data_IF_003977573910
#
_entry.id   IF_003977573910
#
_cell.length_a   1.000
_cell.length_b   1.000
_cell.length_c   1.000
_cell.angle_alpha   90.00
_cell.angle_beta   90.00
_cell.angle_gamma   90.00
#
_symmetry.space_group_name_H-M   'P 1'
#
loop_
_entity.id
_entity.type
_entity.pdbx_description
1 polymer ?
#
# COMPACT_ATOMS: atom_id res chain seq x y z
N UNK A 1 -7.18 -18.09 -13.76
CA UNK A 1 -7.69 -19.18 -13.76
C UNK A 1 -8.91 -18.57 -12.81
N UNK A 2 -10.35 -19.40 -13.12
CA UNK A 2 -11.54 -19.42 -12.25
C UNK A 2 -11.98 -19.55 -11.43
N UNK A 3 -13.02 -19.49 -10.21
CA UNK A 3 -12.88 -20.54 -9.23
C UNK A 3 -13.74 -21.83 -9.43
N UNK A 4 -14.59 -21.32 -10.03
CA UNK A 4 -15.00 -22.75 -10.45
C UNK A 4 -13.77 -23.70 -11.41
N UNK A 5 -12.78 -23.79 -11.48
CA UNK A 5 -11.93 -24.52 -12.05
C UNK A 5 -10.84 -24.43 -11.23
N UNK A 6 -10.66 -23.80 -9.86
CA UNK A 6 -9.62 -23.62 -8.83
C UNK A 6 -10.58 -24.87 -7.73
N UNK A 7 -11.61 -24.74 -7.40
CA UNK A 7 -12.38 -26.04 -6.99
C UNK A 7 -12.31 -27.36 -6.91
N UNK A 8 -11.67 -27.79 -8.22
CA UNK A 8 -11.84 -29.02 -8.67
C UNK A 8 -10.52 -29.28 -8.72
N UNK A 9 -9.08 -28.80 -8.17
CA UNK A 9 -7.87 -28.98 -8.17
C UNK A 9 -7.64 -28.99 -6.68
N UNK A 10 -7.17 -29.68 -6.42
CA UNK A 10 -6.28 -29.95 -5.01
C UNK A 10 -5.20 -29.38 -4.29
N UNK A 11 -4.30 -28.75 -5.31
CA UNK A 11 -3.45 -27.84 -5.54
C UNK A 11 -4.23 -26.59 -5.00
N UNK A 12 -5.02 -26.04 -5.49
CA UNK A 12 -5.30 -24.86 -5.09
C UNK A 12 -6.56 -25.01 -4.16
N UNK A 13 -7.33 -26.40 -3.34
CA UNK A 13 -8.16 -26.44 -2.18
C UNK A 13 -7.26 -26.10 -1.44
N UNK A 14 -5.95 -26.82 -1.29
CA UNK A 14 -5.05 -26.78 -0.72
C UNK A 14 -4.69 -24.70 -0.23
N UNK A 15 -4.26 -24.56 -0.87
CA UNK A 15 -4.15 -23.16 -1.29
C UNK A 15 -4.87 -22.45 -0.54
N UNK A 16 -6.59 -22.65 -0.99
CA UNK A 16 -7.54 -22.17 -0.38
C UNK A 16 -8.15 -21.78 1.32
N UNK A 17 -7.53 -23.59 1.52
CA UNK A 17 -7.50 -23.73 3.06
C UNK A 17 -6.40 -23.33 4.06
N UNK A 18 -5.39 -22.91 3.32
CA UNK A 18 -4.39 -22.33 3.59
C UNK A 18 -4.78 -20.82 4.17
N UNK A 19 -5.38 -20.44 3.21
CA UNK A 19 -6.01 -18.70 3.32
C UNK A 19 -7.00 -18.65 4.88
N UNK A 20 -7.75 -19.48 4.61
CA UNK A 20 -8.65 -19.91 5.52
C UNK A 20 -8.31 -19.97 6.75
N UNK A 21 -7.29 -20.83 6.98
CA UNK A 21 -6.64 -21.23 8.26
C UNK A 21 -6.12 -20.09 8.96
N UNK A 22 -5.36 -19.01 8.30
CA UNK A 22 -4.87 -17.91 8.44
C UNK A 22 -5.30 -17.06 9.21
N UNK A 23 -6.93 -16.81 8.39
CA UNK A 23 -7.97 -15.88 9.26
C UNK A 23 -8.13 -16.72 10.58
N UNK A 24 -8.21 -18.05 10.48
CA UNK A 24 -8.41 -18.21 12.03
C UNK A 24 -7.71 -18.04 12.68
N UNK A 25 -6.30 -18.10 12.48
CA UNK A 25 -5.44 -18.57 13.54
C UNK A 25 -5.15 -17.27 13.98
N UNK A 26 -5.19 -15.81 13.42
CA UNK A 26 -5.07 -14.39 13.35
C UNK A 26 -6.33 -13.96 14.14
N UNK A 27 -8.01 -14.81 14.79
CA UNK A 27 -8.77 -14.37 15.13
C UNK A 27 -9.79 -13.49 14.67
N UNK A 28 -9.21 -13.02 13.05
CA UNK A 28 -10.03 -11.84 12.33
C UNK A 28 -11.07 -12.56 11.06
N UNK A 29 -12.02 -13.58 11.79
CA UNK A 29 -13.15 -13.83 10.95
C UNK A 29 -13.81 -15.03 11.81
N UNK A 30 -15.15 -15.14 11.85
CA UNK A 30 -15.81 -16.39 12.56
C UNK A 30 -16.80 -16.69 11.39
N UNK A 31 -17.06 -17.98 11.27
CA UNK A 31 -18.33 -18.73 10.46
C UNK A 31 -20.25 -18.00 11.05
N UNK A 32 -20.54 -17.56 10.54
CA UNK A 32 -22.32 -17.38 10.58
C UNK A 32 -22.69 -17.55 9.76
N UNK A 33 -23.96 -17.83 10.05
CA UNK A 33 -25.04 -18.29 9.64
C UNK A 33 -25.58 -16.92 8.66
N UNK A 34 -25.77 -17.40 7.71
CA UNK A 34 -26.33 -15.84 6.84
C UNK A 34 -27.24 -15.33 7.68
N UNK A 35 -27.27 -14.06 7.61
CA UNK A 35 -28.07 -13.27 8.25
C UNK A 35 -29.71 -12.94 7.18
N UNK A 36 -30.72 -13.35 7.99
CA UNK A 36 -32.09 -12.82 7.32
C UNK A 36 -31.93 -11.17 7.16
N UNK A 37 -32.42 -10.89 6.02
CA UNK A 37 -32.64 -9.28 6.23
C UNK A 37 -31.86 -8.15 5.86
N UNK A 38 -30.67 -8.71 5.57
CA UNK A 38 -29.41 -7.86 5.00
C UNK A 38 -28.58 -8.57 4.13
N UNK A 39 -28.26 -7.27 3.20
CA UNK A 39 -27.64 -7.69 2.19
C UNK A 39 -26.11 -7.92 2.41
N UNK A 40 -25.85 -9.22 1.66
CA UNK A 40 -24.32 -9.89 1.36
C UNK A 40 -23.44 -9.20 0.89
N UNK A 41 -23.17 -8.66 1.36
CA UNK A 41 -21.25 -8.14 0.46
C UNK A 41 -20.67 -9.44 -0.08
N UNK A 42 -20.59 -9.53 -1.18
CA UNK A 42 -20.13 -10.02 -2.10
C UNK A 42 -18.22 -10.15 -1.55
N UNK A 43 -17.65 -11.35 -1.82
CA UNK A 43 -16.22 -11.92 -1.42
C UNK A 43 -15.87 -12.03 -2.91
N UNK A 44 -14.79 -12.09 -3.36
CA UNK A 44 -14.00 -12.54 -4.15
C UNK A 44 -12.77 -13.60 -4.29
N UNK A 45 -12.18 -14.76 -4.82
CA UNK A 45 -11.00 -15.43 -4.60
C UNK A 45 -10.49 -14.68 -5.65
N UNK A 46 -8.80 -14.14 -5.37
CA UNK A 46 -7.77 -14.21 -5.93
C UNK A 46 -7.13 -15.13 -6.21
N UNK A 47 -6.51 -15.66 -7.53
CA UNK A 47 -5.66 -16.89 -7.39
C UNK A 47 -4.47 -16.30 -8.34
N UNK A 48 -2.80 -16.52 -8.02
CA UNK A 48 -2.27 -16.27 -8.69
C UNK A 48 -1.13 -17.11 -8.11
N UNK A 49 -0.39 -17.18 -9.37
CA UNK A 49 1.03 -18.37 -9.30
C UNK A 49 2.36 -17.80 -8.81
N UNK A 50 2.95 -18.24 -7.50
CA UNK A 50 4.33 -17.89 -7.17
C UNK A 50 5.36 -18.77 -8.13
N UNK A 51 5.63 -17.55 -8.80
CA UNK A 51 6.69 -18.34 -9.84
C UNK A 51 8.55 -18.17 -9.06
N UNK A 52 9.22 -18.94 -9.34
CA UNK A 52 11.16 -18.79 -9.58
C UNK A 52 11.30 -17.73 -10.35
N UNK A 53 12.68 -17.52 -10.83
CA UNK A 53 13.00 -17.05 -11.52
C UNK A 53 13.44 -16.98 -12.72
N UNK A 54 13.17 -18.53 -13.22
CA UNK A 54 13.04 -19.09 -14.60
C UNK A 54 11.67 -19.28 -14.66
N UNK A 55 10.48 -18.53 -13.83
CA UNK A 55 9.23 -18.88 -14.53
C UNK A 55 8.42 -19.95 -14.45
N UNK A 56 8.66 -20.94 -13.50
CA UNK A 56 8.37 -22.45 -13.17
C UNK A 56 7.41 -21.82 -11.94
N UNK A 57 6.67 -22.59 -11.76
CA UNK A 57 5.34 -22.48 -11.02
C UNK A 57 6.09 -22.98 -9.48
N UNK A 58 6.24 -22.65 -8.60
CA UNK A 58 6.95 -22.99 -7.31
C UNK A 58 5.45 -23.01 -6.24
N UNK A 59 4.65 -22.23 -6.37
CA UNK A 59 3.32 -22.21 -5.28
C UNK A 59 1.92 -21.71 -6.06
N UNK A 60 1.08 -22.44 -5.38
CA UNK A 60 -0.46 -21.70 -5.80
C UNK A 60 -0.30 -21.24 -4.49
N UNK A 61 -0.75 -19.57 -5.12
CA UNK A 61 -1.51 -18.84 -3.64
C UNK A 61 -2.90 -18.40 -4.19
N UNK A 62 -3.89 -18.70 -3.21
CA UNK A 62 -4.89 -18.22 -3.25
C UNK A 62 -5.17 -16.92 -1.84
N UNK A 63 -6.33 -16.09 -2.11
CA UNK A 63 -6.23 -14.83 -1.86
C UNK A 63 -7.50 -14.34 -1.44
N UNK A 64 -8.42 -14.81 -0.36
CA UNK A 64 -9.68 -13.86 -0.13
C UNK A 64 -9.72 -12.76 0.04
N UNK A 65 -10.51 -12.24 -1.08
CA UNK A 65 -10.99 -10.67 -0.56
C UNK A 65 -11.95 -10.88 0.17
N UNK A 66 -11.78 -10.77 0.92
CA UNK A 66 -12.61 -10.44 2.40
C UNK A 66 -12.65 -8.04 2.54
N UNK A 67 -13.91 -8.32 2.16
CA UNK A 67 -14.00 -6.40 2.34
C UNK A 67 -13.72 -6.03 3.76
N UNK A 68 -13.90 -6.80 4.68
CA UNK A 68 -13.67 -6.57 6.18
C UNK A 68 -11.92 -7.05 6.81
N UNK A 69 -11.42 -7.96 6.12
CA UNK A 69 -9.69 -8.26 6.53
C UNK A 69 -8.92 -7.44 7.08
N UNK A 70 -9.10 -6.20 6.17
CA UNK A 70 -7.95 -5.17 6.48
C UNK A 70 -8.57 -4.17 8.17
N UNK A 71 -9.76 -3.92 7.96
CA UNK A 71 -10.69 -3.79 8.94
C UNK A 71 -10.47 -4.88 10.35
N UNK A 72 -10.27 -5.70 10.24
CA UNK A 72 -10.45 -6.83 11.22
C UNK A 72 -8.97 -6.92 11.55
N UNK A 73 -7.71 -6.94 10.44
CA UNK A 73 -6.89 -6.90 10.48
C UNK A 73 -6.19 -5.64 11.61
N UNK A 74 -5.95 -4.57 11.23
CA UNK A 74 -6.02 -3.20 11.85
C UNK A 74 -6.50 -3.24 13.27
N UNK A 75 -7.67 -3.95 13.58
CA UNK A 75 -8.60 -4.11 15.13
C UNK A 75 -7.48 -5.04 15.93
N UNK A 76 -7.16 -6.23 15.18
CA UNK A 76 -6.15 -6.90 15.87
C UNK A 76 -5.13 -6.50 16.52
N UNK A 77 -4.31 -6.21 15.41
CA UNK A 77 -3.08 -5.49 15.52
C UNK A 77 -3.13 -4.17 16.87
N UNK A 78 -4.21 -3.25 16.47
CA UNK A 78 -4.18 -2.05 17.52
C UNK A 78 -4.35 -2.51 18.85
N UNK A 79 -5.15 -3.72 19.00
CA UNK A 79 -5.69 -4.61 20.31
C UNK A 79 -4.36 -5.08 21.23
N UNK A 80 -3.81 -5.45 20.43
CA UNK A 80 -2.31 -6.21 20.71
C UNK A 80 -1.38 -4.65 20.92
N UNK A 81 -1.37 -3.72 20.21
CA UNK A 81 -0.23 -2.57 20.63
C UNK A 81 -0.97 -1.71 21.87
N UNK A 82 -1.95 -1.63 21.98
CA UNK A 82 -2.58 -1.09 23.48
C UNK A 82 -2.50 -2.01 24.18
N UNK A 83 -2.32 -2.77 24.54
CA UNK A 83 -1.97 -4.37 25.61
C UNK A 83 -1.04 -4.53 25.87
N UNK A 84 0.15 -4.15 24.91
CA UNK A 84 1.76 -3.78 24.82
C UNK A 84 1.68 -2.23 25.53
N UNK A 85 0.89 -1.50 25.83
CA UNK A 85 1.47 -0.36 26.58
C UNK A 85 1.63 1.07 25.44
N UNK A 86 1.29 0.54 23.97
CA UNK A 86 1.06 1.48 23.23
C UNK A 86 0.03 2.46 23.40
N UNK A 87 0.43 3.82 23.07
CA UNK A 87 -0.95 4.60 23.32
C UNK A 87 -0.72 5.00 21.86
N UNK A 88 -2.54 4.77 21.15
CA UNK A 88 -3.01 5.63 20.17
C UNK A 88 -3.54 6.93 19.70
N UNK A 89 -2.34 7.69 18.85
CA UNK A 89 -3.23 8.91 18.63
C UNK A 89 -4.56 9.80 18.12
N UNK A 90 -4.73 10.86 18.57
CA UNK A 90 -6.18 11.13 19.38
C UNK A 90 -6.57 11.42 17.76
N UNK A 91 -5.49 11.73 16.83
CA UNK A 91 -6.22 12.36 15.71
C UNK A 91 -5.95 11.44 14.17
N UNK A 92 -4.48 10.96 14.18
CA UNK A 92 -4.33 9.73 13.76
C UNK A 92 -4.28 8.68 14.30
N UNK A 93 -5.32 7.50 13.89
CA UNK A 93 -5.64 6.28 14.65
C UNK A 93 -4.65 5.43 13.99
N UNK A 94 -4.19 5.32 13.01
CA UNK A 94 -2.72 4.69 12.58
C UNK A 94 -1.72 5.31 13.19
N UNK A 95 -1.47 5.88 13.82
CA UNK A 95 -0.20 6.31 15.12
C UNK A 95 -0.33 5.50 15.94
N UNK A 96 0.53 5.35 16.25
CA UNK A 96 1.22 4.27 17.94
C UNK A 96 2.29 5.11 18.62
N UNK A 97 1.58 5.32 19.90
CA UNK A 97 3.09 5.84 20.52
C UNK A 97 3.66 4.90 21.90
N UNK A 98 4.95 4.55 21.73
CA UNK A 98 5.30 4.40 23.41
C UNK A 98 6.30 5.34 24.15
N UNK A 99 6.37 5.47 25.48
CA UNK A 99 7.49 6.55 25.74
C UNK A 99 7.77 5.88 27.10
N UNK A 100 9.56 5.36 27.12
CA UNK A 100 10.07 4.59 27.83
C UNK A 100 10.67 5.92 28.89
N UNK A 101 10.84 6.12 29.77
CA UNK A 101 11.79 7.95 30.56
C UNK A 101 11.66 8.31 29.34
N UNK A 102 13.27 8.86 28.75
CA UNK A 102 12.85 9.75 27.61
C UNK A 102 13.15 8.99 26.42
N UNK A 103 13.14 7.76 25.97
CA UNK A 103 12.61 6.93 25.11
C UNK A 103 12.08 7.31 24.28
N UNK A 104 11.39 7.37 22.63
CA UNK A 104 10.17 7.53 22.21
C UNK A 104 10.05 6.25 21.16
N UNK A 105 9.04 5.37 21.02
CA UNK A 105 9.02 4.92 19.99
C UNK A 105 7.49 4.98 19.12
N UNK A 106 7.79 5.55 18.08
CA UNK A 106 6.72 5.93 17.14
C UNK A 106 6.45 4.12 16.07
N UNK A 107 5.12 4.21 15.63
CA UNK A 107 5.44 3.11 14.82
C UNK A 107 3.19 3.30 14.09
N UNK A 108 3.72 3.90 13.10
CA UNK A 108 2.76 4.11 11.80
C UNK A 108 2.51 2.87 10.61
N UNK A 109 0.91 2.46 10.56
CA UNK A 109 -0.05 1.30 10.42
C UNK A 109 -0.44 2.06 9.23
N UNK A 110 0.23 1.36 7.87
CA UNK A 110 -0.59 1.41 6.31
C UNK A 110 -1.04 0.36 6.05
N UNK A 111 -1.77 0.22 6.09
CA UNK A 111 -3.25 -1.49 5.74
C UNK A 111 -2.23 -2.18 6.21
N UNK A 112 -1.22 -2.98 5.53
CA UNK A 112 -0.43 -4.32 6.09
C UNK A 112 1.06 -3.89 6.64
N UNK A 113 1.33 -2.55 5.31
CA UNK A 113 2.52 -2.10 6.05
C UNK A 113 2.82 -1.29 7.12
N UNK A 114 3.94 -1.62 8.13
CA UNK A 114 3.93 -1.05 9.18
C UNK A 114 5.07 -0.24 9.42
N UNK A 115 5.67 1.37 9.56
CA UNK A 115 6.41 1.79 9.75
C UNK A 115 6.82 2.63 10.70
N UNK A 116 7.70 2.30 11.60
CA UNK A 116 8.18 2.62 12.82
C UNK A 116 9.81 2.57 13.18
N UNK A 117 9.87 3.48 13.89
CA UNK A 117 11.36 4.84 14.25
C UNK A 117 11.00 4.76 15.69
N UNK A 118 12.37 4.96 16.61
CA UNK A 118 12.49 4.53 17.95
C UNK A 118 14.08 5.86 18.34
N UNK A 119 14.38 6.29 19.68
CA UNK A 119 15.20 6.91 19.83
C UNK A 119 15.96 6.11 19.94
N UNK A 120 15.82 4.65 20.99
CA UNK A 120 16.60 3.66 21.53
C UNK A 120 16.85 2.14 20.91
N UNK A 121 17.62 1.61 19.98
CA UNK A 121 17.57 -0.08 19.65
C UNK A 121 17.28 -1.05 20.58
N UNK A 122 16.78 -0.66 21.86
CA UNK A 122 16.42 -1.19 22.32
C UNK A 122 14.75 -1.37 22.81
N UNK A 123 14.07 -0.58 22.40
CA UNK A 123 12.66 -0.44 22.15
C UNK A 123 12.59 -0.79 20.42
N UNK A 124 13.68 -0.96 19.48
CA UNK A 124 12.96 -1.44 18.79
C UNK A 124 13.24 -3.03 18.16
N UNK A 125 14.77 -3.29 19.13
CA UNK A 125 14.37 -5.02 19.55
C UNK A 125 13.05 -5.55 19.80
N UNK A 126 12.55 -5.14 21.60
CA UNK A 126 11.28 -5.27 22.10
C UNK A 126 10.16 -5.07 21.01
N UNK A 127 10.13 -4.09 20.02
CA UNK A 127 8.99 -4.07 19.38
C UNK A 127 8.72 -5.05 18.35
N UNK A 128 10.09 -5.46 17.91
CA UNK A 128 10.44 -6.48 16.44
C UNK A 128 9.91 -7.99 17.10
N UNK A 129 10.59 -8.26 18.75
CA UNK A 129 9.97 -9.37 19.16
C UNK A 129 8.33 -9.60 19.36
N UNK A 130 7.62 -8.49 19.70
CA UNK A 130 6.54 -8.13 19.87
C UNK A 130 5.87 -8.87 18.95
N UNK A 131 6.19 -8.15 18.02
CA UNK A 131 5.14 -8.18 16.81
C UNK A 131 5.78 -9.46 15.87
N UNK A 132 6.96 -9.86 15.90
CA UNK A 132 6.95 -11.28 15.43
C UNK A 132 6.61 -12.61 16.18
N UNK A 133 6.56 -12.09 17.32
CA UNK A 133 5.73 -13.91 18.27
C UNK A 133 3.94 -13.62 17.58
N UNK A 134 3.28 -12.39 18.16
CA UNK A 134 2.07 -12.55 17.65
C UNK A 134 1.68 -12.81 16.28
N UNK A 135 2.68 -11.86 15.24
CA UNK A 135 2.09 -12.26 13.96
C UNK A 135 3.05 -12.61 12.98
N UNK A 136 2.66 -13.82 12.00
CA UNK A 136 3.46 -13.88 10.97
C UNK A 136 3.95 -12.90 10.36
N UNK A 137 5.05 -12.28 10.72
CA UNK A 137 5.79 -10.59 9.86
C UNK A 137 6.87 -11.18 10.19
N UNK A 138 7.86 -10.02 8.43
CA UNK A 138 9.23 -10.01 8.73
C UNK A 138 10.13 -9.03 8.87
N UNK A 139 10.79 -8.35 9.33
CA UNK A 139 11.41 -7.71 9.12
C UNK A 139 11.99 -7.15 8.19
N UNK A 140 12.14 -5.94 7.24
CA UNK A 140 12.58 -5.48 5.86
C UNK A 140 13.34 -5.00 5.71
N UNK A 141 14.24 -5.03 7.67
CA UNK A 141 15.51 -4.14 7.57
C UNK A 141 14.81 -2.03 7.59
N UNK A 142 16.10 -1.63 7.21
CA UNK A 142 15.91 -0.09 6.80
C UNK A 142 15.27 0.65 6.12
N UNK A 143 14.43 1.42 6.39
CA UNK A 143 13.11 1.66 6.06
C UNK A 143 14.66 2.11 4.33
N UNK A 144 13.95 1.86 3.27
CA UNK A 144 14.90 2.53 1.94
C UNK A 144 13.37 2.75 0.91
N UNK A 145 11.99 2.09 0.68
CA UNK A 145 11.32 2.80 0.20
C UNK A 145 10.37 2.47 0.81
N UNK A 146 9.26 3.32 0.81
CA UNK A 146 7.96 3.75 1.25
C UNK A 146 6.48 4.08 0.43
N UNK A 147 5.74 3.72 -0.08
CA UNK A 147 4.68 4.50 -0.94
C UNK A 147 5.35 5.44 -1.60
N UNK A 148 6.14 4.28 -2.90
CA UNK A 148 6.60 5.15 -3.99
C UNK A 148 7.33 6.15 -3.63
N UNK A 149 8.05 6.27 -2.14
CA UNK A 149 9.21 7.52 -2.10
C UNK A 149 10.36 6.62 -1.81
N UNK A 150 11.35 6.61 -2.29
CA UNK A 150 12.79 6.48 -1.79
C UNK A 150 12.99 7.14 -0.94
N UNK A 151 13.62 6.20 0.35
CA UNK A 151 13.80 7.39 1.60
C UNK A 151 15.69 6.81 1.91
N UNK A 152 16.68 7.58 1.82
CA UNK A 152 18.01 7.20 2.29
C UNK A 152 17.97 7.77 3.67
N UNK A 153 18.63 7.20 4.47
CA UNK A 153 18.47 7.59 6.21
C UNK A 153 20.50 8.06 6.08
N UNK A 154 20.56 9.15 6.32
CA UNK A 154 21.99 10.33 6.22
C UNK A 154 22.04 9.97 7.81
N UNK A 155 23.11 10.48 7.91
CA UNK A 155 23.71 10.69 9.50
C UNK A 155 23.31 12.07 10.11
N UNK A 156 23.04 13.34 9.35
CA UNK A 156 22.00 14.05 9.65
C UNK A 156 20.89 14.28 9.42
N UNK A 157 20.15 13.53 9.00
CA UNK A 157 18.87 13.26 8.66
C UNK A 157 18.22 12.24 7.39
N UNK A 158 17.04 12.40 6.86
CA UNK A 158 16.51 11.46 5.93
C UNK A 158 16.03 12.36 4.91
N UNK A 159 16.52 11.65 3.55
CA UNK A 159 16.83 12.49 2.30
C UNK A 159 15.25 11.27 1.29
N UNK A 160 14.20 11.91 1.19
CA UNK A 160 13.01 11.68 0.51
C UNK A 160 13.15 12.15 -0.93
N UNK A 161 12.87 10.88 -1.69
CA UNK A 161 12.68 11.39 -3.04
C UNK A 161 12.02 10.19 -4.03
N UNK A 162 11.21 11.02 -5.11
CA UNK A 162 10.30 10.08 -6.35
C UNK A 162 10.99 9.54 -7.39
N UNK A 163 12.82 9.50 -7.45
CA UNK A 163 13.68 9.87 -8.67
C UNK A 163 12.96 8.39 -9.43
N UNK A 164 13.11 7.27 -8.92
CA UNK A 164 12.60 5.83 -9.40
C UNK A 164 11.32 6.12 -10.18
N UNK A 165 10.04 6.57 -9.27
CA UNK A 165 8.99 6.56 -9.92
C UNK A 165 8.72 7.83 -10.87
N UNK A 166 9.61 8.88 -10.71
CA UNK A 166 9.34 10.09 -12.00
C UNK A 166 9.63 9.24 -13.56
N UNK A 167 11.07 8.32 -13.35
CA UNK A 167 12.13 7.88 -14.43
C UNK A 167 10.78 6.62 -14.67
N UNK A 168 10.01 6.32 -14.13
CA UNK A 168 9.01 5.01 -14.41
C UNK A 168 7.89 5.19 -15.10
N UNK A 169 7.53 6.75 -14.50
CA UNK A 169 6.11 7.47 -15.29
C UNK A 169 6.50 7.81 -16.69
N UNK A 170 8.21 8.26 -16.98
CA UNK A 170 8.40 8.57 -18.38
C UNK A 170 8.35 7.77 -19.13
N UNK A 171 8.54 6.54 -18.92
CA UNK A 171 8.96 5.20 -19.77
C UNK A 171 7.52 4.78 -19.62
N UNK A 172 6.53 4.39 -18.97
CA UNK A 172 5.01 4.13 -18.91
C UNK A 172 4.67 4.71 -19.75
N UNK A 173 4.93 5.99 -19.99
CA UNK A 173 3.85 6.92 -20.86
C UNK A 173 4.76 7.32 -22.45
N UNK A 174 5.81 6.16 -22.71
CA UNK A 174 6.39 6.56 -23.78
C UNK A 174 6.82 7.91 -23.60
N UNK A 175 7.57 8.68 -23.52
CA UNK A 175 8.09 9.80 -22.91
C UNK A 175 9.41 10.61 -22.60
N UNK A 176 10.42 9.10 -23.23
CA UNK A 176 11.76 9.14 -22.65
C UNK A 176 12.40 9.82 -23.90
N UNK A 177 11.87 10.41 -24.89
CA UNK A 177 12.55 11.14 -26.28
C UNK A 177 11.76 12.68 -26.43
N UNK A 178 11.05 12.82 -25.20
CA UNK A 178 10.35 13.81 -25.20
C UNK A 178 11.73 15.31 -25.06
N UNK A 179 11.37 16.48 -25.36
CA UNK A 179 12.13 17.10 -24.54
C UNK A 179 12.01 17.87 -23.64
N UNK A 180 12.88 18.28 -22.54
CA UNK A 180 12.41 18.85 -21.16
C UNK A 180 11.99 19.87 -21.45
N UNK A 181 11.11 20.36 -20.22
CA UNK A 181 10.70 21.74 -19.98
C UNK A 181 10.68 22.39 -18.71
N UNK A 182 10.99 23.16 -18.45
CA UNK A 182 11.29 23.85 -17.22
C UNK A 182 9.91 24.42 -16.66
N UNK A 183 9.54 25.17 -17.34
CA UNK A 183 8.36 25.55 -16.80
C UNK A 183 6.81 24.89 -17.95
N UNK A 184 6.09 24.02 -16.97
CA UNK A 184 5.49 23.04 -17.42
C UNK A 184 4.10 24.22 -18.57
N UNK A 185 3.89 25.00 -17.61
CA UNK A 185 2.80 25.63 -17.84
C UNK A 185 2.60 27.19 -17.69
N UNK A 186 2.25 28.35 -18.22
CA UNK A 186 2.10 29.63 -17.86
C UNK A 186 1.52 29.57 -17.25
N UNK A 187 0.81 30.56 -15.92
CA UNK A 187 -0.22 30.53 -15.11
C UNK A 187 -1.25 31.95 -16.08
N UNK A 188 -1.03 32.15 -16.99
CA UNK A 188 -2.18 32.66 -17.86
C UNK A 188 -2.80 31.57 -19.14
N UNK A 189 -2.49 30.68 -18.86
CA UNK A 189 -2.63 29.95 -19.84
C UNK A 189 -3.90 29.48 -19.47
N UNK A 190 -5.07 29.74 -20.52
CA UNK A 190 -6.73 29.02 -20.47
C UNK A 190 -6.67 28.03 -21.36
N UNK A 191 -6.99 26.56 -20.59
CA UNK A 191 -7.55 25.89 -21.40
C UNK A 191 -8.96 25.70 -21.75
N UNK A 192 -9.38 25.32 -23.19
CA UNK A 192 -11.01 25.77 -23.53
C UNK A 192 -10.88 24.20 -24.19
N UNK A 193 -12.12 23.48 -24.17
CA UNK A 193 -12.92 22.38 -24.84
C UNK A 193 -12.60 22.62 -26.50
N UNK A 194 -11.84 21.82 -26.93
CA UNK A 194 -11.38 21.77 -28.30
C UNK A 194 -12.56 20.59 -29.29
N UNK A 195 -13.64 20.95 -29.70
CA UNK A 195 -14.74 20.41 -30.39
C UNK A 195 -13.81 19.45 -31.55
N UNK A 196 -12.67 20.45 -32.05
CA UNK A 196 -12.04 19.63 -33.90
C UNK A 196 -11.40 18.52 -33.31
N UNK A 197 -11.09 19.07 -32.23
CA UNK A 197 -9.77 18.15 -31.50
C UNK A 197 -9.47 16.74 -31.99
N UNK A 198 -8.14 15.86 -31.87
CA UNK A 198 -8.13 14.55 -31.63
C UNK A 198 -9.27 14.06 -30.20
N UNK A 199 -9.52 12.76 -30.45
CA UNK A 199 -10.50 12.28 -29.85
C UNK A 199 -8.84 11.59 -28.84
N UNK A 200 -9.00 11.98 -27.63
CA UNK A 200 -7.92 11.26 -25.89
C UNK A 200 -8.69 10.48 -25.37
N UNK A 201 -7.82 9.38 -25.50
CA UNK A 201 -8.31 7.91 -24.70
C UNK A 201 -8.76 8.96 -22.89
N UNK A 202 -9.61 8.65 -22.54
CA UNK A 202 -10.08 9.19 -21.39
C UNK A 202 -9.57 8.57 -20.52
N UNK A 203 -8.91 7.30 -20.15
CA UNK A 203 -8.39 6.42 -19.13
C UNK A 203 -6.92 6.31 -19.06
N UNK A 204 -6.22 6.52 -20.54
CA UNK A 204 -4.85 6.90 -20.56
C UNK A 204 -4.64 8.42 -19.69
N UNK A 205 -5.59 9.32 -20.00
CA UNK A 205 -5.12 10.84 -19.58
C UNK A 205 -5.64 10.68 -17.73
N UNK A 206 -6.67 9.90 -17.61
CA UNK A 206 -6.85 10.28 -15.73
C UNK A 206 -5.76 9.65 -15.21
N UNK A 207 -5.04 8.43 -15.60
CA UNK A 207 -3.70 7.76 -15.56
C UNK A 207 -3.03 8.62 -15.54
N UNK A 208 -2.29 8.64 -17.02
CA UNK A 208 -1.17 10.26 -16.68
C UNK A 208 -1.13 11.53 -15.07
N UNK A 209 -2.86 12.04 -15.33
CA UNK A 209 -3.35 13.09 -14.16
C UNK A 209 -2.85 12.37 -13.14
N UNK A 210 -3.67 10.92 -12.96
CA UNK A 210 -2.86 10.72 -11.39
C UNK A 210 -2.07 10.00 -10.92
N UNK A 211 -0.87 9.72 -11.94
CA UNK A 211 0.23 9.63 -11.38
C UNK A 211 1.30 10.75 -11.65
N UNK A 212 0.76 11.70 -12.13
CA UNK A 212 1.36 13.50 -11.97
C UNK A 212 1.49 13.81 -10.78
N UNK A 213 -0.22 13.63 -9.83
CA UNK A 213 -0.98 13.91 -8.88
C UNK A 213 -0.16 13.42 -7.96
N UNK A 214 0.32 12.18 -8.15
CA UNK A 214 1.18 11.74 -6.76
C UNK A 214 2.70 11.79 -6.53
N UNK A 215 3.35 12.33 -8.02
CA UNK A 215 4.49 12.52 -8.19
C UNK A 215 4.74 14.41 -7.25
N UNK A 216 3.17 15.37 -7.21
CA UNK A 216 3.98 16.37 -6.76
C UNK A 216 4.35 16.54 -5.37
N UNK A 217 3.96 14.89 -4.76
CA UNK A 217 4.25 14.86 -3.16
C UNK A 217 5.78 15.39 -3.29
N UNK A 218 6.82 15.61 -4.00
CA UNK A 218 8.16 15.80 -4.38
C UNK A 218 8.73 16.93 -5.63
N UNK A 219 7.11 16.82 -6.42
CA UNK A 219 7.92 18.02 -7.63
C UNK A 219 6.47 19.15 -7.27
N UNK A 220 6.96 20.38 -6.65
CA UNK A 220 5.92 21.19 -6.05
C UNK A 220 5.93 22.09 -7.24
N UNK A 221 7.15 22.11 -8.47
CA UNK A 221 7.25 22.91 -9.63
C UNK A 221 6.09 22.63 -10.85
N UNK A 222 6.01 21.17 -10.81
CA UNK A 222 4.86 21.03 -11.38
C UNK A 222 2.96 20.94 -10.93
N UNK A 223 3.00 21.17 -10.07
CA UNK A 223 2.01 21.28 -9.48
C UNK A 223 0.93 21.83 -9.91
N UNK A 224 1.13 23.02 -10.55
CA UNK A 224 0.15 24.13 -11.08
C UNK A 224 -0.24 23.61 -12.20
N UNK A 225 0.24 23.23 -13.15
CA UNK A 225 0.23 22.69 -14.47
C UNK A 225 -0.79 21.18 -14.35
N UNK A 226 -0.39 20.34 -13.44
CA UNK A 226 -1.36 19.03 -13.09
C UNK A 226 -2.21 19.47 -12.70
N UNK A 227 -2.59 20.80 -11.74
CA UNK A 227 -3.70 20.99 -11.10
C UNK A 227 -4.82 21.55 -11.75
N UNK A 228 -4.05 22.51 -13.16
CA UNK A 228 -4.97 22.91 -14.04
C UNK A 228 -5.60 22.26 -14.95
N UNK A 229 -4.80 20.77 -15.58
CA UNK A 229 -5.06 19.63 -16.44
C UNK A 229 -5.61 18.75 -15.79
N UNK A 230 -5.64 18.68 -14.47
CA UNK A 230 -6.72 18.13 -13.76
C UNK A 230 -8.54 17.99 -13.80
N UNK A 231 -8.45 19.36 -14.10
CA UNK A 231 -10.06 19.84 -14.15
C UNK A 231 -10.82 19.21 -15.40
N UNK A 232 -9.93 18.63 -16.43
CA UNK A 232 -10.47 17.92 -17.67
C UNK A 232 -10.48 17.21 -17.85
#
# INVERSE_FOLDING_TARGET
MVQTEAIVDNEWILAMQEELNQFTRNDVWYLVPRPTNTNVIGTKWIFKNKTDEKGNVVRNKALYGLKQAPRAWYERLSSHLLLKGYTRDIIDKTLFVKRVAHDLMVVQIYVDDIVFGSTSNALVSEFTDVMQNEFEMSMSGELTYFLGLQVQQLKDGMFLSQTKYAKDLVSKFGLESAKPITNPMSTTTKLHKDLIGKYVDQTLYKSMIGSLLYLTASRPDISFSVGVCARF
#
